data_IF_712913941197
#
_entry.id   IF_712913941197
#
_cell.length_a   1.000
_cell.length_b   1.000
_cell.length_c   1.000
_cell.angle_alpha   90.00
_cell.angle_beta   90.00
_cell.angle_gamma   90.00
#
_symmetry.space_group_name_H-M   'P 1'
#
loop_
_entity.id
_entity.type
_entity.pdbx_description
1 polymer ?
#
# COMPACT_ATOMS: atom_id res chain seq x y z
N UNK A 1 -8.25 -22.35 -2.38
CA UNK A 1 -7.51 -22.47 -1.13
C UNK A 1 -7.63 -21.01 -0.81
N UNK A 2 -9.21 -19.68 -1.14
CA UNK A 2 -9.13 -18.51 -0.93
C UNK A 2 -9.89 -18.15 0.29
N UNK A 3 -10.29 -19.12 0.78
CA UNK A 3 -11.19 -19.11 1.87
C UNK A 3 -10.74 -18.53 3.12
N UNK A 4 -9.46 -18.01 3.81
CA UNK A 4 -9.25 -17.76 5.25
C UNK A 4 -8.84 -16.35 4.68
N UNK A 5 -8.14 -15.64 3.87
CA UNK A 5 -7.79 -14.24 3.69
C UNK A 5 -8.45 -13.51 3.92
N UNK A 6 -10.30 -13.66 3.32
CA UNK A 6 -11.47 -12.63 3.91
C UNK A 6 -11.87 -12.67 5.05
N UNK A 7 -11.38 -13.82 6.02
CA UNK A 7 -11.72 -14.01 7.12
C UNK A 7 -10.91 -13.90 8.30
N UNK A 8 -9.45 -13.74 8.29
CA UNK A 8 -8.30 -12.71 8.31
C UNK A 8 -8.54 -11.45 8.67
N UNK A 9 -8.76 -10.96 7.42
CA UNK A 9 -9.14 -9.87 6.99
C UNK A 9 -10.28 -9.41 8.12
N UNK A 10 -11.71 -10.21 7.88
CA UNK A 10 -12.38 -9.60 8.98
C UNK A 10 -12.38 -9.70 10.28
N UNK A 11 -11.66 -10.82 10.58
CA UNK A 11 -11.36 -10.64 12.77
C UNK A 11 -10.45 -9.48 12.48
N UNK A 12 -8.84 -8.81 11.91
CA UNK A 12 -8.65 -8.08 11.73
C UNK A 12 -9.25 -6.58 11.87
N UNK A 13 -10.31 -6.58 10.62
CA UNK A 13 -11.38 -5.42 10.89
C UNK A 13 -12.42 -5.21 12.35
N UNK A 14 -12.58 -6.18 12.70
CA UNK A 14 -13.11 -6.67 13.89
C UNK A 14 -12.63 -6.06 15.80
N UNK A 15 -11.38 -6.47 15.44
CA UNK A 15 -10.59 -6.57 16.70
C UNK A 15 -10.23 -4.88 16.77
N UNK A 16 -10.41 -4.47 15.55
CA UNK A 16 -9.77 -2.96 15.41
C UNK A 16 -10.87 -1.74 15.75
N UNK A 17 -11.82 -2.11 15.42
CA UNK A 17 -13.16 -1.52 15.74
C UNK A 17 -13.05 -1.25 17.20
N UNK A 18 -13.00 -1.71 18.06
CA UNK A 18 -12.82 -1.97 19.87
C UNK A 18 -12.03 -1.07 20.17
N UNK A 19 -10.43 -0.85 20.04
CA UNK A 19 -9.52 -0.20 21.08
C UNK A 19 -8.98 0.95 20.58
N UNK A 20 -8.73 2.02 21.20
CA UNK A 20 -7.87 3.05 20.61
C UNK A 20 -6.35 3.05 20.62
N UNK A 21 -6.11 2.02 21.94
CA UNK A 21 -4.46 1.39 22.04
C UNK A 21 -3.86 0.52 20.95
N UNK A 22 -4.86 0.00 20.23
CA UNK A 22 -4.28 -1.17 19.33
C UNK A 22 -3.40 -0.02 18.13
N UNK A 23 -4.27 0.75 17.47
CA UNK A 23 -3.72 1.79 16.65
C UNK A 23 -2.22 2.43 16.48
N UNK A 24 -1.88 2.36 18.04
CA UNK A 24 -0.74 3.09 17.72
C UNK A 24 0.32 1.67 17.78
N UNK A 25 0.38 0.56 17.75
CA UNK A 25 1.00 -0.46 16.88
C UNK A 25 1.23 -0.50 15.64
N UNK A 26 -0.10 -0.32 15.16
CA UNK A 26 -0.07 -0.55 13.34
C UNK A 26 0.50 1.13 12.90
N UNK A 27 1.75 0.57 12.74
CA UNK A 27 2.74 1.84 12.53
C UNK A 27 3.51 1.43 11.27
N UNK A 28 3.38 2.24 10.39
CA UNK A 28 4.45 2.14 8.96
C UNK A 28 5.65 1.17 9.28
N UNK A 29 5.81 1.94 10.18
CA UNK A 29 7.65 1.30 10.63
C UNK A 29 7.16 -0.76 10.72
N UNK A 30 6.18 -0.92 11.79
CA UNK A 30 5.55 -2.20 11.93
C UNK A 30 5.49 -3.39 10.38
N UNK A 31 4.81 -2.41 9.45
CA UNK A 31 4.17 -2.99 8.54
C UNK A 31 5.02 -3.14 7.75
N UNK A 32 6.07 -2.07 7.31
CA UNK A 32 7.30 -2.26 6.55
C UNK A 32 7.83 -3.35 6.68
N UNK A 33 8.54 -3.46 8.11
CA UNK A 33 9.49 -4.82 8.76
C UNK A 33 8.58 -5.96 8.21
N UNK A 34 7.48 -6.02 8.92
CA UNK A 34 6.43 -7.63 8.53
C UNK A 34 6.86 -7.65 6.87
N UNK A 35 6.45 -6.65 6.09
CA UNK A 35 6.74 -6.82 4.65
C UNK A 35 8.01 -7.48 4.29
N UNK A 36 9.24 -6.85 4.93
CA UNK A 36 10.86 -7.38 4.63
C UNK A 36 10.79 -8.46 5.29
N UNK A 37 11.00 -8.97 6.34
CA UNK A 37 10.71 -10.09 7.02
C UNK A 37 10.22 -11.32 6.20
N UNK A 38 8.90 -10.95 5.57
CA UNK A 38 7.89 -12.22 4.40
C UNK A 38 8.98 -12.07 3.37
N UNK A 39 9.28 -10.75 2.66
CA UNK A 39 10.09 -10.90 1.46
C UNK A 39 11.70 -11.56 1.65
N UNK A 40 11.93 -11.21 3.11
CA UNK A 40 13.67 -12.40 2.86
C UNK A 40 13.25 -14.02 3.16
N UNK A 41 11.88 -14.08 4.23
CA UNK A 41 11.70 -15.49 4.70
C UNK A 41 11.32 -16.08 3.23
N UNK A 42 10.14 -15.50 2.09
CA UNK A 42 9.38 -16.32 1.01
C UNK A 42 10.79 -16.18 0.27
N UNK A 43 11.54 -15.30 -0.57
CA UNK A 43 12.30 -15.50 -1.59
C UNK A 43 13.76 -15.77 -1.12
N UNK A 44 14.40 -14.98 -0.16
CA UNK A 44 15.59 -15.74 -0.22
C UNK A 44 15.84 -16.84 0.87
N UNK A 45 15.01 -17.12 1.51
CA UNK A 45 15.27 -18.50 2.38
C UNK A 45 14.59 -20.02 1.70
N UNK A 46 13.31 -19.55 0.44
CA UNK A 46 12.81 -20.33 0.21
C UNK A 46 14.17 -20.83 -1.63
N UNK A 47 14.56 -20.05 -1.89
CA UNK A 47 15.93 -20.02 -3.09
C UNK A 47 17.23 -21.16 -2.59
N UNK A 48 17.32 -20.85 -1.11
CA UNK A 48 17.91 -21.91 -0.62
C UNK A 48 17.74 -23.09 -0.18
N UNK A 49 16.26 -23.96 -0.64
CA UNK A 49 15.96 -25.30 -0.30
C UNK A 49 15.82 -25.27 1.41
N UNK A 50 15.63 -24.76 1.86
CA UNK A 50 15.29 -24.36 3.00
C UNK A 50 14.26 -24.69 3.52
N UNK A 51 13.01 -25.11 2.84
CA UNK A 51 11.70 -25.28 3.09
C UNK A 51 10.76 -26.84 2.21
N UNK A 52 12.14 -27.32 1.91
CA UNK A 52 11.87 -28.64 0.84
C UNK A 52 11.05 -29.80 2.02
N UNK A 53 11.91 -29.61 3.18
CA UNK A 53 10.92 -30.99 4.33
C UNK A 53 9.63 -30.26 4.73
N UNK A 54 9.14 -29.03 4.79
CA UNK A 54 8.00 -28.27 5.18
C UNK A 54 6.85 -28.72 4.16
N UNK A 55 7.01 -28.34 3.22
CA UNK A 55 6.29 -28.16 1.91
C UNK A 55 5.97 -29.63 1.42
N UNK A 56 7.29 -30.82 1.70
CA UNK A 56 7.10 -32.31 1.49
C UNK A 56 6.00 -32.43 2.25
N UNK A 57 6.35 -32.26 3.65
CA UNK A 57 5.28 -32.35 4.56
C UNK A 57 3.74 -32.16 4.67
N UNK A 58 3.45 -31.11 4.30
CA UNK A 58 2.31 -30.31 3.85
C UNK A 58 2.01 -30.82 2.88
N UNK A 59 2.16 -32.39 2.03
CA UNK A 59 1.53 -32.46 0.77
C UNK A 59 1.81 -31.59 -0.65
N UNK A 60 2.67 -30.59 -0.03
CA UNK A 60 2.48 -29.44 -1.51
C UNK A 60 3.28 -29.19 -2.61
N UNK A 61 3.73 -28.72 -3.51
CA UNK A 61 4.82 -28.54 -4.18
C UNK A 61 5.48 -27.68 -4.12
N UNK A 62 6.81 -28.21 -3.83
CA UNK A 62 7.92 -27.43 -2.75
C UNK A 62 8.24 -26.19 -3.86
N UNK A 63 8.09 -25.85 -5.26
CA UNK A 63 8.89 -24.80 -5.90
C UNK A 63 7.34 -23.51 -5.67
N UNK A 64 6.69 -23.80 -5.15
CA UNK A 64 5.41 -22.25 -5.08
C UNK A 64 4.70 -22.61 -6.62
N UNK A 65 4.75 -23.30 -7.39
CA UNK A 65 3.96 -23.37 -8.58
C UNK A 65 5.29 -22.74 -9.63
N UNK A 66 6.53 -23.41 -9.38
CA UNK A 66 7.61 -22.57 -10.33
C UNK A 66 8.34 -21.60 -9.94
N UNK A 67 7.47 -20.79 -8.80
CA UNK A 67 8.02 -19.41 -8.75
C UNK A 67 9.89 -19.32 -8.01
N UNK A 68 10.85 -20.33 -7.75
CA UNK A 68 11.37 -20.39 -7.25
C UNK A 68 12.31 -20.31 -7.96
N UNK A 69 12.32 -21.18 -9.11
CA UNK A 69 12.85 -20.88 -10.37
C UNK A 69 13.36 -19.72 -10.82
N UNK A 70 12.06 -19.19 -11.31
CA UNK A 70 11.96 -17.35 -11.48
C UNK A 70 12.28 -16.65 -10.46
N UNK A 71 12.37 -16.86 -9.25
CA UNK A 71 12.85 -15.74 -8.30
C UNK A 71 14.40 -16.29 -8.38
N UNK A 72 15.13 -17.21 -8.30
CA UNK A 72 16.57 -17.23 -8.78
C UNK A 72 16.81 -16.56 -9.99
N UNK A 73 16.92 -17.13 -10.94
CA UNK A 73 16.55 -16.38 -11.99
C UNK A 73 17.06 -14.80 -12.10
N UNK A 74 15.91 -14.31 -11.06
CA UNK A 74 15.58 -13.01 -11.05
C UNK A 74 16.62 -12.50 -10.07
N UNK A 75 17.16 -13.19 -9.01
CA UNK A 75 18.60 -12.89 -8.18
C UNK A 75 19.76 -12.66 -8.57
N UNK A 76 19.89 -14.23 -9.74
CA UNK A 76 20.89 -13.80 -10.68
C UNK A 76 21.11 -13.09 -11.44
N UNK A 77 20.12 -12.12 -11.51
CA UNK A 77 20.01 -11.24 -12.65
C UNK A 77 19.71 -9.53 -12.18
N UNK A 78 19.52 -9.58 -11.19
CA UNK A 78 19.79 -8.60 -9.75
C UNK A 78 21.12 -8.31 -9.47
N UNK A 79 21.70 -9.12 -9.32
CA UNK A 79 23.56 -9.41 -8.97
C UNK A 79 24.18 -8.68 -9.80
N UNK A 80 23.78 -8.80 -11.03
CA UNK A 80 24.95 -8.60 -11.99
C UNK A 80 24.47 -6.38 -12.58
N UNK A 81 23.40 -5.63 -12.30
CA UNK A 81 22.95 -4.54 -12.32
C UNK A 81 21.98 -4.37 -10.96
N UNK A 82 22.71 -4.28 -9.63
CA UNK A 82 21.88 -4.29 -8.68
C UNK A 82 21.40 -2.73 -8.35
N UNK A 83 22.00 -1.69 -8.98
CA UNK A 83 21.87 -0.32 -8.51
C UNK A 83 20.48 0.23 -9.59
N UNK A 84 20.99 0.20 -10.63
CA UNK A 84 19.95 0.83 -11.79
C UNK A 84 19.22 -0.18 -12.53
N UNK A 85 19.31 -1.93 -12.56
CA UNK A 85 18.39 -2.66 -13.02
C UNK A 85 18.50 -2.91 -14.76
N UNK A 86 17.69 -3.24 -15.59
CA UNK A 86 17.73 -3.15 -17.03
C UNK A 86 16.81 -2.15 -17.67
N UNK A 87 15.96 -1.55 -17.09
CA UNK A 87 14.70 -0.55 -17.05
C UNK A 87 13.65 -1.33 -17.16
N UNK A 88 12.81 -0.71 -17.97
CA UNK A 88 11.31 -1.12 -17.78
C UNK A 88 10.70 -1.87 -19.69
N UNK A 89 10.66 -3.04 -19.03
CA UNK A 89 10.29 -3.82 -20.63
C UNK A 89 8.85 -3.83 -20.97
N UNK A 90 8.60 -3.69 -22.32
CA UNK A 90 7.14 -3.31 -22.74
C UNK A 90 6.82 -4.95 -22.79
N UNK A 91 6.42 -6.16 -22.26
CA UNK A 91 5.95 -6.89 -22.20
C UNK A 91 5.84 -8.13 -20.63
N UNK A 92 5.62 -9.43 -21.11
CA UNK A 92 5.68 -10.38 -20.00
C UNK A 92 6.76 -10.13 -18.90
N UNK A 93 7.57 -9.16 -18.64
CA UNK A 93 8.66 -9.86 -17.86
C UNK A 93 10.37 -9.58 -17.98
N UNK A 94 11.43 -9.36 -17.48
CA UNK A 94 12.35 -9.63 -17.51
C UNK A 94 13.20 -10.76 -17.79
N UNK A 95 12.62 -11.56 -16.96
CA UNK A 95 12.94 -13.32 -16.17
C UNK A 95 12.75 -14.23 -17.39
N UNK A 96 13.71 -14.80 -18.31
CA UNK A 96 13.85 -16.01 -18.82
C UNK A 96 14.15 -17.29 -18.20
N UNK A 97 12.67 -17.90 -18.75
CA UNK A 97 12.56 -19.32 -18.08
C UNK A 97 12.51 -20.13 -19.10
N UNK A 98 13.29 -21.19 -19.64
CA UNK A 98 13.11 -22.86 -20.17
C UNK A 98 11.96 -23.32 -19.84
N UNK A 99 10.64 -23.71 -19.96
CA UNK A 99 9.72 -24.34 -19.81
C UNK A 99 9.65 -25.62 -19.98
N UNK A 100 10.44 -26.43 -20.03
CA UNK A 100 10.76 -27.67 -21.12
C UNK A 100 9.49 -28.57 -21.26
N UNK A 101 7.94 -28.33 -20.48
CA UNK A 101 7.07 -28.97 -20.03
C UNK A 101 5.94 -28.40 -20.63
N UNK A 102 6.03 -26.97 -21.76
CA UNK A 102 5.06 -26.58 -22.33
C UNK A 102 5.28 -26.50 -23.60
N UNK A 103 6.40 -25.75 -23.80
CA UNK A 103 6.78 -25.33 -25.39
C UNK A 103 8.26 -25.95 -25.75
N UNK A 104 8.06 -26.94 -26.03
CA UNK A 104 9.73 -27.41 -26.37
C UNK A 104 10.64 -26.39 -27.39
N UNK A 105 11.40 -25.44 -26.19
CA UNK A 105 11.73 -24.75 -27.89
C UNK A 105 11.88 -23.33 -27.80
N UNK A 106 10.86 -22.68 -26.99
CA UNK A 106 10.15 -21.32 -26.76
C UNK A 106 11.14 -20.74 -25.65
N UNK A 107 12.09 -19.36 -25.26
CA UNK A 107 12.44 -18.77 -24.30
C UNK A 107 11.02 -18.18 -24.07
N UNK A 108 10.80 -17.84 -22.91
CA UNK A 108 9.48 -16.85 -22.71
C UNK A 108 9.99 -16.14 -21.46
N UNK A 109 9.92 -14.35 -21.53
CA UNK A 109 9.93 -13.97 -20.64
C UNK A 109 8.87 -14.04 -19.90
N UNK A 110 9.03 -13.99 -18.64
CA UNK A 110 7.69 -14.30 -17.60
C UNK A 110 8.06 -13.22 -16.70
N UNK A 111 7.00 -12.40 -15.83
CA UNK A 111 6.87 -11.88 -14.37
C UNK A 111 7.50 -12.35 -13.40
N UNK A 112 7.83 -11.94 -12.70
CA UNK A 112 8.77 -12.48 -11.16
C UNK A 112 7.30 -13.02 -10.60
N UNK A 113 5.61 -12.17 -10.89
CA UNK A 113 4.95 -12.95 -9.80
C UNK A 113 5.07 -12.05 -8.48
N UNK A 114 6.32 -11.42 -8.48
CA UNK A 114 6.49 -10.89 -7.24
C UNK A 114 7.30 -9.12 -7.60
N UNK A 115 6.08 -8.14 -7.45
CA UNK A 115 6.84 -6.67 -7.58
C UNK A 115 7.76 -6.31 -6.78
N UNK A 116 8.47 -6.37 -5.78
CA UNK A 116 9.61 -6.45 -5.32
C UNK A 116 10.72 -6.49 -6.05
N UNK A 117 10.47 -7.76 -6.49
CA UNK A 117 11.83 -8.18 -7.64
C UNK A 117 11.85 -7.81 -8.78
N UNK A 118 10.58 -7.23 -9.78
CA UNK A 118 10.17 -6.68 -11.03
C UNK A 118 10.60 -5.06 -10.71
N UNK A 119 10.47 -4.74 -9.53
CA UNK A 119 11.28 -3.54 -9.38
C UNK A 119 12.77 -3.21 -8.88
N UNK A 120 13.15 -3.99 -8.60
CA UNK A 120 14.52 -4.65 -8.24
C UNK A 120 15.40 -4.79 -10.19
N UNK A 121 15.04 -5.29 -10.86
CA UNK A 121 15.10 -5.80 -11.87
C UNK A 121 14.66 -4.69 -12.97
N UNK A 122 14.34 -3.68 -12.90
CA UNK A 122 13.63 -2.73 -13.67
C UNK A 122 14.34 -1.27 -13.29
N UNK A 123 14.57 -1.45 -11.85
CA UNK A 123 15.30 0.10 -11.59
C UNK A 123 16.67 -0.09 -10.42
N UNK A 124 16.50 -1.51 -10.43
CA UNK A 124 17.43 -1.36 -9.03
C UNK A 124 17.27 -1.91 -7.53
N UNK A 125 18.20 -0.99 -6.80
CA UNK A 125 17.39 -0.74 -5.50
C UNK A 125 17.34 0.71 -5.25
N UNK A 126 17.30 1.63 -6.28
CA UNK A 126 17.03 2.89 -6.55
C UNK A 126 15.76 3.05 -6.97
N UNK A 127 14.76 2.52 -7.45
CA UNK A 127 13.95 2.55 -7.74
C UNK A 127 12.66 1.55 -6.50
N UNK A 128 13.64 0.54 -6.35
CA UNK A 128 12.36 0.04 -4.88
C UNK A 128 12.73 1.39 -3.84
N UNK A 129 13.08 1.98 -3.56
CA UNK A 129 13.91 2.71 -2.39
C UNK A 129 12.89 3.73 -2.31
N UNK A 130 12.70 4.51 -4.33
CA UNK A 130 11.48 5.51 -4.31
C UNK A 130 10.03 5.64 -4.17
N UNK A 131 10.08 3.65 -4.31
CA UNK A 131 8.65 3.54 -4.08
C UNK A 131 8.19 3.01 -2.98
N UNK A 132 9.47 2.68 -2.33
CA UNK A 132 9.10 2.79 -0.12
C UNK A 132 8.85 4.07 0.12
N UNK A 133 9.89 4.88 -0.25
CA UNK A 133 9.27 6.11 0.17
C UNK A 133 8.29 7.11 -0.60
N UNK A 134 7.76 6.94 -1.29
CA UNK A 134 6.51 7.38 -1.45
C UNK A 134 5.20 6.74 -0.70
N UNK A 135 5.49 5.62 -0.19
CA UNK A 135 4.01 5.01 0.81
C UNK A 135 4.92 5.31 1.79
N UNK A 136 6.09 5.66 2.59
CA UNK A 136 6.27 6.19 3.39
C UNK A 136 5.34 8.05 3.76
N UNK A 137 5.83 8.27 2.54
CA UNK A 137 5.27 10.05 2.59
C UNK A 137 3.37 10.03 2.73
N UNK A 138 3.29 9.16 2.13
CA UNK A 138 1.49 8.81 2.15
C UNK A 138 0.97 8.26 3.62
N UNK A 139 2.10 7.78 4.38
CA UNK A 139 1.89 7.42 5.94
C UNK A 139 2.15 8.75 6.73
N UNK A 140 2.95 9.48 6.45
CA UNK A 140 3.13 10.51 7.00
C UNK A 140 2.33 11.88 6.82
N UNK A 141 2.13 12.03 5.77
CA UNK A 141 0.52 13.20 5.71
C UNK A 141 -0.40 11.95 6.33
N UNK A 142 -0.61 10.78 6.66
CA UNK A 142 -1.98 10.80 6.98
C UNK A 142 -1.73 10.43 8.41
N UNK A 143 -0.90 10.92 9.30
CA UNK A 143 -0.66 11.26 10.92
C UNK A 143 -1.46 12.33 11.20
N UNK A 144 -1.22 13.07 10.29
CA UNK A 144 -2.10 14.48 10.60
C UNK A 144 -3.65 14.30 11.18
N UNK A 145 -4.05 13.14 10.27
CA UNK A 145 -5.27 12.56 10.57
C UNK A 145 -5.98 12.76 12.15
N UNK A 146 -6.88 13.35 12.50
CA UNK A 146 -7.23 12.96 13.62
C UNK A 146 -8.23 12.27 14.00
N UNK A 147 -9.02 11.53 13.05
CA UNK A 147 -9.33 10.29 13.22
C UNK A 147 -8.73 8.98 13.05
N UNK A 148 -8.22 8.44 14.33
CA UNK A 148 -7.43 7.34 14.14
C UNK A 148 -8.43 5.94 13.66
N UNK A 149 -9.60 6.03 13.55
CA UNK A 149 -9.79 5.02 12.72
C UNK A 149 -9.88 5.09 11.03
N UNK A 150 -10.12 5.87 10.68
CA UNK A 150 -9.51 6.49 9.24
C UNK A 150 -8.13 6.32 9.18
N UNK A 151 -7.17 6.80 10.07
CA UNK A 151 -5.61 6.23 9.58
C UNK A 151 -5.69 5.05 10.19
N UNK A 152 -6.27 4.02 10.74
CA UNK A 152 -6.05 2.92 10.75
C UNK A 152 -6.50 1.97 9.28
N UNK A 153 -7.74 2.48 8.93
CA UNK A 153 -8.42 1.50 7.99
C UNK A 153 -7.26 1.94 6.77
N UNK A 154 -6.76 3.27 6.10
CA UNK A 154 -5.64 3.97 5.11
C UNK A 154 -4.90 3.16 5.04
N UNK A 155 -3.85 2.56 6.49
CA UNK A 155 -2.76 1.72 6.45
C UNK A 155 -2.87 0.02 6.55
N UNK A 156 -4.06 0.37 6.51
CA UNK A 156 -4.69 -1.37 6.40
C UNK A 156 -4.35 -1.90 5.17
N UNK A 157 -5.50 -0.85 4.36
CA UNK A 157 -5.45 -1.01 2.65
C UNK A 157 -4.02 -0.72 1.93
N UNK A 158 -3.20 0.18 2.69
CA UNK A 158 -1.71 -0.15 2.22
C UNK A 158 -1.12 -1.47 2.29
N UNK A 159 -1.15 -1.90 3.83
CA UNK A 159 -0.65 -3.32 4.10
C UNK A 159 -1.17 -4.44 3.48
N UNK A 160 -2.61 -4.55 3.17
CA UNK A 160 -3.25 -5.57 2.21
C UNK A 160 -2.30 -5.29 0.89
N UNK A 161 -2.43 -3.69 0.06
CA UNK A 161 -1.63 -3.98 -1.20
C UNK A 161 -0.27 -4.35 -0.96
N UNK A 162 1.03 -3.71 0.06
CA UNK A 162 2.07 -4.75 0.17
C UNK A 162 2.05 -5.63 -0.02
N UNK A 163 1.27 -6.76 0.97
CA UNK A 163 1.39 -8.13 0.55
C UNK A 163 0.55 -8.63 -0.81
N UNK A 164 0.13 -7.91 -1.31
CA UNK A 164 -0.66 -8.37 -2.70
C UNK A 164 0.85 -7.89 -4.02
N UNK A 165 1.95 -6.99 -3.40
CA UNK A 165 2.82 -7.10 -4.16
C UNK A 165 3.51 -8.18 -4.18
N UNK A 166 3.97 -8.75 -2.72
CA UNK A 166 4.33 -10.26 -2.74
C UNK A 166 4.34 -11.27 -3.54
N UNK A 167 3.08 -11.80 -3.95
CA UNK A 167 2.50 -12.34 -4.05
C UNK A 167 2.30 -12.59 -5.80
N UNK A 168 2.18 -11.24 -6.41
CA UNK A 168 1.34 -10.90 -7.37
C UNK A 168 2.33 -9.74 -7.77
N UNK A 169 2.27 -9.84 -9.81
CA UNK A 169 3.09 -9.25 -10.47
C UNK A 169 2.26 -8.22 -10.67
N UNK A 170 2.18 -7.24 -9.81
CA UNK A 170 1.23 -5.22 -9.79
C UNK A 170 2.20 -4.60 -10.59
N UNK A 171 3.64 -4.57 -10.19
CA UNK A 171 3.87 -3.45 -9.90
C UNK A 171 4.40 -2.79 -11.45
N UNK A 172 3.85 -3.45 -12.68
CA UNK A 172 3.97 -2.95 -14.40
C UNK A 172 2.67 -2.52 -14.54
N UNK A 173 1.12 -2.52 -13.69
CA UNK A 173 0.17 -2.16 -13.94
C UNK A 173 0.26 -0.75 -13.38
N UNK A 174 -0.82 -0.08 -14.23
CA UNK A 174 -1.08 1.27 -14.02
C UNK A 174 -2.21 1.53 -12.48
N UNK A 175 -2.45 0.28 -12.08
CA UNK A 175 -3.37 0.42 -10.80
C UNK A 175 -1.62 0.33 -9.55
N UNK A 176 -0.64 0.12 -9.72
CA UNK A 176 0.05 0.44 -9.02
C UNK A 176 -0.08 2.43 -8.78
N UNK A 177 0.51 2.90 -9.84
CA UNK A 177 0.53 4.52 -8.99
C UNK A 177 -0.66 4.65 -8.72
N UNK A 178 -1.89 4.48 -9.56
CA UNK A 178 -3.58 4.65 -9.50
C UNK A 178 -3.61 4.23 -7.66
N UNK A 179 -3.32 3.01 -7.03
CA UNK A 179 -3.32 2.77 -5.76
C UNK A 179 -2.42 3.88 -4.89
N UNK A 180 -0.86 4.13 -5.39
CA UNK A 180 -0.11 5.31 -4.58
C UNK A 180 -0.94 6.53 -4.49
N UNK A 181 -1.51 6.92 -5.84
CA UNK A 181 -2.30 8.37 -5.83
C UNK A 181 -3.26 8.72 -4.59
N UNK A 182 -4.40 7.46 -4.80
CA UNK A 182 -5.35 7.16 -3.95
C UNK A 182 -4.84 6.87 -2.07
N UNK A 183 -4.10 6.32 -1.88
CA UNK A 183 -3.47 6.45 -0.73
C UNK A 183 -3.18 8.12 -0.32
N UNK A 184 -2.27 8.73 -1.17
CA UNK A 184 -1.65 9.98 -0.89
C UNK A 184 -2.78 10.74 -0.97
N UNK A 185 -4.00 10.56 -1.41
CA UNK A 185 -5.44 11.48 -1.37
C UNK A 185 -6.34 11.07 -0.14
N UNK A 186 -6.60 9.98 -0.48
CA UNK A 186 -6.91 9.53 1.41
C UNK A 186 -6.28 10.30 2.38
N UNK A 187 -4.92 10.21 2.89
CA UNK A 187 -4.49 10.86 3.57
C UNK A 187 -4.67 12.36 3.87
N UNK A 188 -4.29 12.82 2.51
CA UNK A 188 -4.30 14.32 2.82
C UNK A 188 -5.99 14.88 3.06
N UNK A 189 -6.83 14.26 2.29
CA UNK A 189 -8.85 14.40 2.72
C UNK A 189 -8.35 13.87 4.37
N UNK A 190 -7.65 13.47 4.71
CA UNK A 190 -8.20 12.82 6.45
C UNK A 190 -7.61 14.14 6.84
N UNK A 191 -6.60 15.11 6.60
CA UNK A 191 -5.97 16.37 7.16
C UNK A 191 -6.98 16.97 6.84
N UNK A 192 -7.68 17.68 6.16
CA UNK A 192 -8.90 18.22 5.70
C UNK A 192 -9.61 18.96 6.68
N UNK A 193 -10.13 17.02 6.28
CA UNK A 193 -11.36 17.10 7.43
C UNK A 193 -10.96 17.53 9.06
N UNK A 194 -10.03 17.16 9.62
CA UNK A 194 -9.52 17.29 10.78
C UNK A 194 -9.28 18.76 10.98
N UNK A 195 -8.26 19.43 10.26
CA UNK A 195 -8.39 20.94 10.14
C UNK A 195 -9.64 21.44 10.05
N UNK A 196 -10.62 21.21 9.01
CA UNK A 196 -12.27 21.90 9.36
C UNK A 196 -12.80 21.78 10.98
N UNK A 197 -12.53 20.45 11.33
CA UNK A 197 -13.09 20.51 12.54
C UNK A 197 -12.62 20.73 13.34
N UNK A 198 -11.74 21.16 13.51
CA UNK A 198 -10.68 22.18 14.73
C UNK A 198 -11.42 23.61 14.67
N UNK A 199 -11.08 24.59 13.20
CA UNK A 199 -11.72 25.53 13.25
C UNK A 199 -12.96 25.28 13.33
N UNK A 200 -14.00 24.89 13.27
CA UNK A 200 -15.60 24.68 13.58
C UNK A 200 -15.72 24.81 15.01
N UNK A 201 -14.76 24.20 15.40
CA UNK A 201 -14.64 23.61 17.18
C UNK A 201 -14.07 25.25 17.50
N UNK A 202 -13.63 25.58 17.10
CA UNK A 202 -12.68 26.65 17.51
C UNK A 202 -13.66 28.55 17.14
N UNK A 203 -14.16 28.22 15.99
CA UNK A 203 -14.89 28.91 15.59
C UNK A 203 -16.42 29.19 15.61
N UNK A 204 -17.68 27.96 15.44
CA UNK A 204 -18.78 27.75 15.36
C UNK A 204 -19.23 28.13 16.87
N UNK A 205 -18.11 27.91 17.73
CA UNK A 205 -18.32 28.10 19.36
C UNK A 205 -18.59 29.39 19.63
N UNK A 206 -17.66 29.84 18.79
CA UNK A 206 -17.68 31.82 19.12
C UNK A 206 -18.81 32.37 17.98
N UNK A 207 -19.38 31.34 17.46
CA UNK A 207 -20.57 31.90 15.90
C UNK A 207 -21.80 32.11 17.19
N UNK A 208 -22.03 30.81 18.57
CA UNK A 208 -23.00 31.23 19.18
C UNK A 208 -22.99 32.42 19.83
N UNK A 209 -23.50 33.88 19.54
CA UNK A 209 -23.97 35.09 20.03
C UNK A 209 -22.80 36.05 19.56
N UNK A 210 -23.05 36.75 18.51
CA UNK A 210 -22.87 38.26 18.66
C UNK A 210 -24.13 38.12 17.12
N UNK A 211 -25.21 38.92 16.77
CA UNK A 211 -25.34 40.17 16.39
C UNK A 211 -23.84 41.27 16.38
N UNK A 212 -23.63 41.23 15.28
CA UNK A 212 -22.71 42.56 14.54
C UNK A 212 -22.57 42.48 13.24
N UNK A 213 -22.62 43.77 13.14
CA UNK A 213 -22.77 44.41 11.59
C UNK A 213 -21.86 44.08 10.77
N UNK A 214 -20.82 43.43 10.62
CA UNK A 214 -19.70 43.14 9.89
C UNK A 214 -19.80 42.34 8.88
N UNK A 215 -20.54 43.05 7.69
CA UNK A 215 -20.48 42.24 6.31
C UNK A 215 -19.57 41.37 5.80
N UNK A 216 -18.33 41.60 6.25
CA UNK A 216 -17.19 40.78 5.48
C UNK A 216 -17.42 39.53 5.93
N UNK A 217 -17.31 39.76 7.56
CA UNK A 217 -17.34 38.18 8.06
C UNK A 217 -18.39 37.34 7.85
N UNK A 218 -19.86 37.42 7.10
CA UNK A 218 -20.91 37.07 6.54
C UNK A 218 -20.55 36.81 5.25
N UNK A 219 -19.84 37.35 4.48
CA UNK A 219 -19.56 36.57 2.98
C UNK A 219 -18.58 35.36 3.40
N UNK A 220 -17.31 35.51 3.87
CA UNK A 220 -16.91 34.46 3.78
C UNK A 220 -17.62 32.78 4.82
N UNK A 221 -18.32 33.55 5.83
CA UNK A 221 -19.65 32.16 6.35
C UNK A 221 -19.68 31.87 5.15
N UNK A 222 -20.74 32.61 4.43
CA UNK A 222 -21.35 31.84 2.75
C UNK A 222 -20.55 31.32 2.34
N UNK A 223 -19.69 31.98 1.60
CA UNK A 223 -17.99 31.28 1.20
C UNK A 223 -17.85 29.34 1.83
N UNK A 224 -18.11 29.73 2.99
CA UNK A 224 -17.80 28.18 4.06
C UNK A 224 -18.93 27.16 3.45
N UNK A 225 -20.48 27.61 4.31
CA UNK A 225 -21.47 27.41 3.60
C UNK A 225 -21.88 26.55 2.56
N UNK A 226 -21.49 27.33 1.18
CA UNK A 226 -21.91 27.05 0.06
C UNK A 226 -20.79 26.12 -0.50
N UNK A 227 -19.95 25.97 0.37
CA UNK A 227 -18.95 24.92 -0.32
C UNK A 227 -19.34 23.51 0.59
N UNK A 228 -20.17 23.20 1.17
CA UNK A 228 -20.52 22.22 2.59
C UNK A 228 -22.01 21.92 2.01
N UNK A 229 -22.94 22.77 1.45
CA UNK A 229 -24.42 22.76 1.09
C UNK A 229 -25.32 22.72 2.50
N UNK A 230 -24.96 23.38 3.25
CA UNK A 230 -25.23 23.75 4.26
C UNK A 230 -26.59 25.15 4.21
N UNK A 231 -27.32 25.23 4.21
CA UNK A 231 -28.37 26.85 3.95
C UNK A 231 -27.88 27.71 5.56
N UNK A 232 -27.46 28.79 5.28
CA UNK A 232 -27.54 29.92 6.41
C UNK A 232 -28.86 30.91 6.22
N UNK A 233 -29.44 29.91 7.48
CA UNK A 233 -30.41 31.18 8.38
C UNK A 233 -30.53 32.60 8.14
N UNK A 234 -30.82 33.03 7.18
CA UNK A 234 -30.96 34.43 7.61
C UNK A 234 -32.16 34.35 8.81
N UNK A 235 -32.15 34.94 10.27
CA UNK A 235 -33.07 35.49 10.77
C UNK A 235 -34.17 36.58 10.55
N UNK A 236 -34.73 36.58 9.67
CA UNK A 236 -35.74 37.59 9.57
C UNK A 236 -36.90 37.23 10.94
#
# INVERSE_FOLDING_TARGET
>A
YLNSIPIVILLVVKLRILNKNIYRLISFKLLFSVIFFAFIFIVILNSKGLFESLFVTMGRDVTLTGRTTIWNSALELFEKSPIYGYGVYQGHGLVKVSWQSWIKGSETFITCHNTYLDFMLQGGIVYLVLNMYILFLSDKYSKKCSDYKLLTLIRMLMFIYMIGMLVEGIGNSGYYYVAICLFYYLANMCNSVSNNKVLYEKYGERIAVTDSEDEISYMELKQISARFGAEVFDDE
#
